data_IF_420066283452
#
_entry.id   IF_420066283452
#
_cell.length_a   1.000
_cell.length_b   1.000
_cell.length_c   1.000
_cell.angle_alpha   90.00
_cell.angle_beta   90.00
_cell.angle_gamma   90.00
#
_symmetry.space_group_name_H-M   'P 1'
#
loop_
_entity.id
_entity.type
_entity.pdbx_description
1 polymer ?
#
# COMPACT_ATOMS: atom_id res chain seq x y z
N UNK A 1 -36.78 63.47 41.32
CA UNK A 1 -35.85 64.53 40.62
C UNK A 1 -35.27 63.70 39.25
N UNK A 2 -34.95 63.10 38.04
CA UNK A 2 -34.47 63.79 37.20
C UNK A 2 -33.33 63.00 36.51
N UNK A 3 -33.64 62.10 35.72
CA UNK A 3 -34.04 62.12 34.45
C UNK A 3 -32.31 62.19 33.36
N UNK A 4 -32.21 60.72 32.69
CA UNK A 4 -31.66 61.30 31.40
C UNK A 4 -31.74 59.44 30.90
N UNK A 5 -32.42 59.11 30.01
CA UNK A 5 -32.43 59.07 28.82
C UNK A 5 -31.19 59.30 28.09
N UNK A 6 -31.34 58.86 26.42
CA UNK A 6 -31.99 57.65 26.20
C UNK A 6 -31.12 57.90 23.88
N UNK A 7 -31.40 56.73 23.06
CA UNK A 7 -30.90 56.44 22.34
C UNK A 7 -29.47 56.24 21.91
N UNK A 8 -29.45 55.83 20.63
CA UNK A 8 -29.78 55.09 19.45
C UNK A 8 -29.04 53.76 18.45
N UNK A 9 -29.22 52.50 18.37
CA UNK A 9 -29.48 52.01 17.33
C UNK A 9 -29.27 52.07 15.82
N UNK A 10 -28.72 51.01 15.31
CA UNK A 10 -28.77 50.70 13.63
C UNK A 10 -27.47 51.31 13.21
N UNK A 11 -26.71 50.34 12.75
CA UNK A 11 -26.71 50.20 11.17
C UNK A 11 -25.53 48.89 10.79
N UNK A 12 -26.43 47.98 10.32
CA UNK A 12 -25.46 46.81 9.61
C UNK A 12 -24.45 46.95 8.35
N UNK A 13 -23.03 46.50 8.32
CA UNK A 13 -22.56 46.09 6.77
C UNK A 13 -22.31 44.54 6.54
N UNK A 14 -23.25 44.20 5.64
CA UNK A 14 -22.93 43.20 4.95
C UNK A 14 -21.73 43.35 3.98
N UNK A 15 -21.06 42.70 3.82
CA UNK A 15 -20.05 42.20 2.83
C UNK A 15 -19.90 40.99 2.04
N UNK A 16 -20.32 41.29 0.69
CA UNK A 16 -20.61 39.80 -0.09
C UNK A 16 -19.53 40.33 -1.38
N UNK A 17 -18.76 39.50 -1.54
CA UNK A 17 -17.48 39.18 -2.35
C UNK A 17 -17.92 38.43 -3.37
N UNK A 18 -17.77 38.71 -4.55
CA UNK A 18 -18.62 37.32 -5.79
C UNK A 18 -17.76 36.37 -5.88
N UNK A 19 -18.16 35.54 -6.17
CA UNK A 19 -17.80 34.39 -7.12
C UNK A 19 -17.75 34.52 -8.61
N UNK A 20 -16.96 34.24 -9.23
CA UNK A 20 -17.00 34.19 -10.98
C UNK A 20 -17.30 32.56 -11.35
N UNK A 21 -18.09 32.41 -12.04
CA UNK A 21 -18.94 31.42 -13.13
C UNK A 21 -17.66 31.11 -13.89
N UNK A 22 -18.07 30.02 -14.03
CA UNK A 22 -17.68 29.40 -15.67
C UNK A 22 -18.47 27.84 -15.45
N UNK A 23 -19.76 27.91 -16.00
CA UNK A 23 -20.60 26.91 -16.26
C UNK A 23 -20.68 26.91 -17.82
N UNK A 24 -19.98 25.96 -18.34
CA UNK A 24 -20.07 25.40 -19.63
C UNK A 24 -21.02 24.16 -20.08
N UNK A 25 -22.96 24.39 -20.81
CA UNK A 25 -23.43 23.77 -21.14
C UNK A 25 -23.90 23.49 -22.20
N UNK A 26 -23.44 22.78 -23.45
CA UNK A 26 -24.23 22.50 -24.11
C UNK A 26 -24.46 20.81 -24.99
N UNK A 27 -25.04 19.79 -24.96
CA UNK A 27 -26.06 19.93 -25.74
C UNK A 27 -25.12 19.41 -27.22
N UNK A 28 -25.73 18.53 -27.72
CA UNK A 28 -26.46 17.04 -27.81
C UNK A 28 -26.35 16.52 -29.66
N UNK A 29 -27.18 15.01 -29.68
CA UNK A 29 -27.12 14.34 -30.44
C UNK A 29 -26.20 14.04 -31.74
N UNK A 30 -26.39 12.43 -32.62
CA UNK A 30 -25.71 12.54 -33.58
C UNK A 30 -25.14 11.08 -34.41
N UNK A 31 -26.36 10.00 -33.79
CA UNK A 31 -26.45 8.58 -34.84
C UNK A 31 -25.07 8.42 -35.41
N UNK A 32 -24.94 7.73 -35.02
CA UNK A 32 -24.84 6.06 -36.18
C UNK A 32 -24.60 5.83 -37.20
N UNK A 33 -22.96 5.54 -38.01
CA UNK A 33 -23.33 4.81 -39.43
C UNK A 33 -22.38 3.12 -39.26
N UNK A 34 -22.82 2.32 -39.22
CA UNK A 34 -22.16 0.58 -39.39
C UNK A 34 -21.18 1.50 -40.90
N UNK A 35 -20.27 1.17 -41.30
CA UNK A 35 -19.54 0.32 -42.57
C UNK A 35 -18.07 -0.64 -42.51
N UNK A 36 -18.77 -1.89 -43.74
CA UNK A 36 -17.41 -2.51 -43.53
C UNK A 36 -17.10 -2.71 -45.34
N UNK A 37 -15.79 -3.12 -45.50
CA UNK A 37 -15.31 -3.38 -46.44
C UNK A 37 -14.05 -4.34 -46.26
N UNK A 38 -13.94 -5.28 -46.19
CA UNK A 38 -13.81 -5.95 -47.31
C UNK A 38 -12.38 -6.03 -48.12
N UNK A 39 -11.44 -7.29 -48.05
CA UNK A 39 -10.44 -7.67 -48.51
C UNK A 39 -9.56 -6.50 -49.08
N UNK A 40 -8.36 -7.41 -48.96
CA UNK A 40 -7.19 -7.32 -50.28
C UNK A 40 -6.25 -8.07 -50.05
N UNK A 41 -5.80 -9.06 -51.39
CA UNK A 41 -5.35 -10.22 -50.92
C UNK A 41 -3.71 -9.97 -51.46
N UNK A 42 -3.03 -10.68 -51.40
CA UNK A 42 -1.87 -11.23 -51.87
C UNK A 42 -0.68 -10.35 -52.30
N UNK A 43 0.83 -10.83 -53.06
CA UNK A 43 1.50 -11.87 -53.19
C UNK A 43 2.83 -12.21 -51.98
N UNK A 44 2.81 -13.73 -52.30
CA UNK A 44 4.06 -13.63 -51.59
C UNK A 44 5.13 -13.30 -52.41
N UNK A 45 6.59 -13.37 -52.07
CA UNK A 45 7.68 -14.07 -52.68
C UNK A 45 8.44 -14.92 -51.84
N UNK A 46 9.07 -15.60 -52.76
CA UNK A 46 9.87 -16.66 -52.31
C UNK A 46 10.96 -17.02 -52.80
N UNK A 47 12.03 -17.56 -51.64
CA UNK A 47 13.42 -18.06 -51.88
C UNK A 47 14.51 -17.58 -52.04
N UNK A 48 15.55 -17.36 -51.15
CA UNK A 48 16.94 -17.92 -52.01
C UNK A 48 17.52 -18.40 -50.70
N UNK A 49 17.69 -19.73 -51.08
CA UNK A 49 18.97 -20.76 -50.34
C UNK A 49 20.33 -20.61 -50.72
N UNK A 50 21.34 -20.42 -49.48
CA UNK A 50 22.43 -20.28 -50.13
C UNK A 50 23.00 -21.42 -48.53
N UNK A 51 23.31 -22.03 -48.86
CA UNK A 51 24.56 -23.57 -47.23
C UNK A 51 25.59 -23.79 -48.09
N UNK A 52 26.76 -23.19 -47.51
CA UNK A 52 28.18 -23.56 -47.34
C UNK A 52 28.57 -23.97 -45.48
N UNK A 53 28.89 -24.62 -45.46
CA UNK A 53 29.61 -25.11 -44.68
C UNK A 53 31.27 -25.04 -44.20
N UNK A 54 31.56 -25.58 -43.40
CA UNK A 54 33.00 -26.05 -42.70
C UNK A 54 34.13 -24.34 -42.97
N UNK A 55 35.22 -24.86 -41.77
CA UNK A 55 35.97 -25.42 -41.06
C UNK A 55 36.72 -25.12 -40.55
N UNK A 56 37.03 -25.09 -38.83
CA UNK A 56 37.98 -25.50 -37.82
C UNK A 56 39.51 -24.60 -38.22
N UNK A 57 39.89 -23.90 -37.70
CA UNK A 57 41.45 -23.73 -36.70
C UNK A 57 43.07 -23.40 -36.75
N UNK A 58 43.39 -22.63 -36.12
CA UNK A 58 44.95 -22.62 -36.15
C UNK A 58 46.01 -22.19 -37.09
N UNK A 59 46.77 -21.69 -36.56
CA UNK A 59 47.25 -20.93 -35.34
C UNK A 59 48.72 -19.89 -35.39
N UNK A 60 49.22 -19.13 -35.27
CA UNK A 60 50.34 -18.34 -34.99
C UNK A 60 50.64 -17.84 -33.46
N UNK A 61 51.97 -17.84 -33.19
CA UNK A 61 52.57 -17.16 -32.02
C UNK A 61 53.57 -16.20 -32.42
N UNK A 62 53.78 -14.96 -31.74
CA UNK A 62 54.70 -14.00 -31.26
C UNK A 62 54.75 -13.39 -30.27
N UNK A 63 56.17 -13.44 -29.72
CA UNK A 63 56.33 -12.47 -28.22
C UNK A 63 58.01 -12.72 -27.91
N UNK A 64 58.38 -11.80 -26.84
CA UNK A 64 58.07 -10.69 -26.23
C UNK A 64 59.59 -9.32 -27.21
N UNK A 65 59.88 -8.51 -26.91
CA UNK A 65 59.98 -7.94 -25.33
C UNK A 65 58.91 -7.16 -24.59
N UNK A 66 58.83 -6.89 -23.68
CA UNK A 66 59.95 -6.66 -21.87
C UNK A 66 59.08 -6.49 -20.75
N UNK A 67 59.66 -5.79 -19.42
CA UNK A 67 59.14 -5.51 -18.57
C UNK A 67 59.99 -3.76 -17.79
N UNK A 68 59.61 -3.44 -17.05
CA UNK A 68 59.69 -3.62 -15.56
C UNK A 68 58.45 -2.97 -14.57
N UNK A 69 59.17 -3.86 -13.37
CA UNK A 69 58.48 -2.97 -11.99
C UNK A 69 57.01 -3.07 -11.17
N UNK A 70 57.31 -3.71 -10.30
CA UNK A 70 55.96 -4.00 -9.24
C UNK A 70 56.11 -3.21 -8.28
N UNK A 71 54.88 -2.28 -7.42
CA UNK A 71 54.60 -2.14 -6.23
C UNK A 71 54.98 -2.71 -4.79
N UNK A 72 55.04 -2.96 -3.94
CA UNK A 72 55.22 -3.25 -2.96
C UNK A 72 54.23 -3.51 -1.65
N UNK A 73 53.57 -4.65 -1.24
CA UNK A 73 52.59 -4.92 -0.12
C UNK A 73 52.66 -4.40 0.93
N UNK A 74 51.30 -3.56 0.92
CA UNK A 74 50.88 -3.08 2.32
C UNK A 74 50.30 -3.85 3.37
N UNK A 75 50.34 -3.90 4.59
CA UNK A 75 50.02 -4.40 6.16
C UNK A 75 48.57 -4.42 5.71
N UNK A 76 47.67 -5.60 6.26
CA UNK A 76 46.45 -5.72 6.35
C UNK A 76 46.04 -4.46 7.61
N UNK A 77 44.80 -3.94 7.36
CA UNK A 77 44.42 -3.18 8.37
C UNK A 77 43.16 -3.76 8.49
N UNK A 78 42.99 -4.11 10.58
CA UNK A 78 42.23 -4.61 10.83
C UNK A 78 40.45 -4.69 10.79
N UNK A 79 39.26 -5.63 9.91
CA UNK A 79 38.74 -5.44 9.75
C UNK A 79 38.05 -5.46 11.16
N UNK A 80 36.36 -4.60 11.32
CA UNK A 80 35.85 -4.54 12.53
C UNK A 80 34.86 -5.64 12.66
N UNK A 81 34.82 -5.83 14.10
CA UNK A 81 33.87 -7.13 14.13
C UNK A 81 32.47 -7.45 13.74
N UNK A 82 31.84 -8.10 13.22
CA UNK A 82 30.59 -8.35 12.55
C UNK A 82 29.62 -8.19 14.02
N UNK A 83 29.01 -7.24 13.69
CA UNK A 83 27.44 -7.15 14.84
C UNK A 83 26.87 -8.30 15.11
N UNK A 84 27.02 -8.33 16.42
CA UNK A 84 26.60 -9.39 17.17
C UNK A 84 24.81 -10.01 16.78
N UNK A 85 24.37 -11.02 16.78
CA UNK A 85 23.20 -11.77 16.21
C UNK A 85 23.04 -11.29 14.83
N UNK A 86 22.59 -12.60 14.19
CA UNK A 86 22.12 -12.96 13.16
C UNK A 86 20.78 -13.38 13.94
N UNK A 87 19.52 -12.74 13.25
CA UNK A 87 18.17 -12.98 13.85
C UNK A 87 17.82 -14.63 13.47
N UNK A 88 18.70 -15.59 14.22
CA UNK A 88 18.12 -16.95 14.45
C UNK A 88 16.30 -16.85 14.54
N UNK A 89 15.99 -17.42 13.70
CA UNK A 89 14.43 -17.80 14.21
C UNK A 89 14.86 -18.82 14.90
N UNK A 90 14.80 -19.01 15.90
CA UNK A 90 14.44 -20.26 17.06
C UNK A 90 13.02 -20.88 16.19
N UNK A 91 12.94 -22.38 16.26
CA UNK A 91 11.82 -23.17 16.20
C UNK A 91 10.64 -22.94 17.03
N UNK A 92 10.11 -21.78 16.46
CA UNK A 92 8.36 -21.28 17.80
C UNK A 92 8.15 -22.72 18.43
N UNK A 93 7.29 -23.48 17.65
CA UNK A 93 6.89 -24.56 18.04
C UNK A 93 7.30 -25.31 19.18
N UNK A 94 8.63 -25.12 19.49
CA UNK A 94 9.64 -25.72 20.37
C UNK A 94 9.61 -24.75 21.80
N UNK A 95 9.75 -23.27 21.71
CA UNK A 95 10.27 -22.63 22.28
C UNK A 95 9.13 -21.70 22.88
N UNK A 96 8.14 -21.83 22.45
CA UNK A 96 7.03 -20.58 22.34
C UNK A 96 7.09 -19.15 21.23
N UNK A 97 6.30 -17.95 21.42
CA UNK A 97 6.47 -16.79 21.22
C UNK A 97 7.03 -16.21 22.57
N UNK A 98 8.09 -15.20 22.66
CA UNK A 98 8.45 -14.47 23.57
C UNK A 98 7.54 -13.01 23.59
N UNK A 99 6.38 -13.05 23.61
CA UNK A 99 5.35 -12.09 23.40
C UNK A 99 5.01 -11.92 24.83
N UNK A 100 6.21 -11.72 25.98
CA UNK A 100 5.83 -11.06 26.84
C UNK A 100 5.48 -9.35 26.87
N UNK A 101 4.30 -9.38 27.21
CA UNK A 101 4.19 -7.40 27.96
C UNK A 101 5.18 -6.22 28.25
N UNK A 102 4.80 -5.87 27.01
CA UNK A 102 6.12 -4.62 27.64
C UNK A 102 6.11 -4.36 28.86
N UNK A 103 7.09 -4.16 29.40
CA UNK A 103 7.33 -3.30 30.84
C UNK A 103 6.66 -2.41 30.76
N UNK A 104 5.67 -1.88 31.59
CA UNK A 104 5.66 -0.34 31.65
C UNK A 104 6.31 0.58 32.33
N UNK A 105 7.00 1.24 32.26
CA UNK A 105 7.78 2.46 33.14
C UNK A 105 6.59 3.16 33.75
N UNK A 106 6.44 2.90 34.84
CA UNK A 106 5.44 3.37 35.61
C UNK A 106 6.41 4.19 36.52
N UNK A 107 5.75 5.72 36.94
CA UNK A 107 6.65 6.93 37.39
C UNK A 107 6.44 6.28 38.73
N UNK A 108 7.03 7.11 40.14
CA UNK A 108 6.97 6.54 41.20
C UNK A 108 5.40 6.63 41.94
N UNK A 109 4.61 7.40 41.28
CA UNK A 109 3.37 7.53 41.75
C UNK A 109 2.61 6.70 40.96
N UNK A 110 2.79 5.75 39.92
CA UNK A 110 1.96 4.98 39.32
C UNK A 110 1.08 5.55 38.15
N UNK A 111 1.45 7.20 37.99
CA UNK A 111 1.10 8.07 36.84
C UNK A 111 1.52 7.87 35.38
N UNK A 112 1.07 8.15 34.27
CA UNK A 112 1.67 8.04 33.05
C UNK A 112 2.08 9.00 32.77
N UNK A 113 3.27 9.44 32.77
CA UNK A 113 4.21 10.82 32.76
C UNK A 113 4.24 11.67 33.72
N UNK A 114 5.00 12.73 33.69
CA UNK A 114 5.54 13.56 34.84
C UNK A 114 4.76 15.01 33.13
N UNK A 115 3.71 16.13 33.76
CA UNK A 115 3.61 17.52 33.04
C UNK A 115 2.45 16.81 31.84
N UNK A 116 1.71 15.70 31.86
CA UNK A 116 0.81 15.31 31.18
C UNK A 116 0.92 14.98 29.60
N UNK A 117 2.00 15.10 29.36
CA UNK A 117 1.96 14.68 27.77
C UNK A 117 2.33 13.20 27.57
N UNK A 118 1.50 12.65 26.89
CA UNK A 118 1.40 11.54 26.52
C UNK A 118 2.44 10.91 25.32
N UNK A 119 3.30 10.02 25.87
CA UNK A 119 4.16 8.97 25.10
C UNK A 119 3.28 8.03 24.14
N UNK A 120 2.86 8.10 23.10
CA UNK A 120 2.17 7.57 21.97
C UNK A 120 3.07 6.43 21.91
N UNK A 121 4.43 6.12 22.14
CA UNK A 121 5.21 5.25 21.80
C UNK A 121 4.94 3.81 22.62
N UNK A 122 4.67 4.18 24.13
CA UNK A 122 4.41 2.87 24.78
C UNK A 122 2.76 3.18 25.30
N UNK A 123 2.63 4.60 25.50
CA UNK A 123 1.16 4.07 26.33
C UNK A 123 -0.29 3.62 25.56
N UNK A 124 -1.20 3.39 26.48
CA UNK A 124 -2.68 3.08 25.85
C UNK A 124 -3.72 3.82 26.40
N UNK A 125 -3.37 5.39 26.35
CA UNK A 125 -4.07 6.45 26.60
C UNK A 125 -5.39 6.63 25.80
N UNK A 126 -6.20 6.46 26.60
CA UNK A 126 -7.87 6.84 26.13
C UNK A 126 -8.37 5.39 25.11
N UNK A 127 -7.36 4.41 25.28
CA UNK A 127 -8.24 3.28 24.83
C UNK A 127 -9.22 2.97 25.19
N UNK A 128 -10.31 2.25 24.83
CA UNK A 128 -11.89 2.02 25.06
C UNK A 128 -12.48 3.01 26.74
N UNK A 129 -12.04 3.99 26.34
CA UNK A 129 -12.44 4.75 27.47
C UNK A 129 -14.18 5.67 26.27
N UNK A 130 -14.38 5.25 25.53
CA UNK A 130 -16.02 6.10 25.26
C UNK A 130 -16.00 6.29 23.76
N UNK A 131 -16.81 5.76 23.41
CA UNK A 131 -17.58 5.17 21.39
C UNK A 131 -16.52 6.76 20.60
N UNK A 132 -16.57 6.79 19.59
CA UNK A 132 -16.86 8.04 18.56
C UNK A 132 -18.03 8.60 18.20
N UNK A 133 -18.22 9.36 18.04
CA UNK A 133 -19.61 10.35 17.86
C UNK A 133 -20.06 9.26 16.93
N UNK A 134 -21.63 9.51 16.55
CA UNK A 134 -22.67 9.01 16.05
C UNK A 134 -22.00 8.88 14.37
N UNK A 135 -21.73 10.67 13.99
CA UNK A 135 -21.36 10.74 12.51
C UNK A 135 -20.44 10.21 12.44
N UNK A 136 -19.20 9.83 13.13
CA UNK A 136 -17.90 9.04 12.63
C UNK A 136 -18.13 7.75 12.88
N UNK A 137 -19.25 7.52 13.80
CA UNK A 137 -19.25 5.41 13.68
C UNK A 137 -20.39 5.56 12.74
N UNK A 138 -21.90 6.00 12.22
CA UNK A 138 -21.87 5.67 10.90
C UNK A 138 -20.96 5.66 9.71
N UNK A 139 -19.81 6.39 9.31
CA UNK A 139 -19.04 6.51 8.33
C UNK A 139 -17.83 5.65 8.63
N UNK A 140 -17.57 5.25 9.93
CA UNK A 140 -16.61 3.70 9.52
C UNK A 140 -17.52 2.63 9.40
N UNK A 141 -18.67 2.72 9.98
CA UNK A 141 -19.68 1.33 9.71
C UNK A 141 -20.12 1.32 7.98
N UNK A 142 -20.17 2.10 7.30
CA UNK A 142 -20.74 2.38 5.66
C UNK A 142 -20.33 0.77 5.47
N UNK A 143 -21.44 0.54 4.86
CA UNK A 143 -21.13 -0.37 3.60
C UNK A 143 -20.38 0.34 2.06
N UNK A 144 -19.75 -0.60 2.03
CA UNK A 144 -18.53 -0.74 0.68
C UNK A 144 -19.19 -0.85 -0.25
N UNK A 145 -19.00 0.44 -1.64
CA UNK A 145 -19.09 0.38 -2.91
C UNK A 145 -18.33 -0.45 -3.45
N UNK A 146 -19.32 -1.84 -4.27
CA UNK A 146 -18.84 -2.78 -4.71
C UNK A 146 -17.66 -2.23 -6.19
N UNK A 147 -17.59 -1.27 -6.74
CA UNK A 147 -17.22 -0.69 -7.94
C UNK A 147 -15.92 0.01 -7.17
N UNK A 148 -15.38 0.36 -5.69
CA UNK A 148 -14.01 0.45 -4.87
C UNK A 148 -13.51 -0.83 -4.59
N UNK A 149 -13.99 -2.16 -4.33
CA UNK A 149 -13.63 -3.19 -4.08
C UNK A 149 -12.52 -4.03 -5.15
N UNK A 150 -11.51 -4.88 -4.97
CA UNK A 150 -10.73 -5.11 -5.95
C UNK A 150 -10.68 -6.32 -5.85
N UNK A 151 -10.03 -7.32 -6.97
CA UNK A 151 -9.46 -8.75 -6.60
C UNK A 151 -8.56 -9.29 -7.17
N UNK A 152 -7.57 -9.32 -6.05
CA UNK A 152 -5.75 -9.97 -6.78
C UNK A 152 -6.13 -11.16 -7.98
N UNK A 153 -5.03 -11.70 -8.57
CA UNK A 153 -5.04 -13.24 -9.59
C UNK A 153 -5.55 -13.85 -8.80
N UNK A 154 -5.09 -14.40 -7.11
CA UNK A 154 -5.02 -15.09 -6.73
C UNK A 154 -6.69 -15.54 -6.14
N UNK A 155 -7.51 -14.41 -6.07
CA UNK A 155 -8.96 -14.18 -6.05
C UNK A 155 -8.82 -13.66 -4.48
N UNK A 156 -8.14 -13.06 -3.96
CA UNK A 156 -7.95 -12.34 -2.35
C UNK A 156 -8.95 -10.92 -2.76
N UNK A 157 -10.03 -10.66 -2.21
CA UNK A 157 -10.66 -9.01 -2.84
C UNK A 157 -10.25 -8.14 -1.62
N UNK A 158 -10.07 -7.20 -1.58
CA UNK A 158 -9.33 -6.09 -1.69
C UNK A 158 -9.66 -4.43 -1.22
N UNK A 159 -9.90 -4.11 -0.40
CA UNK A 159 -10.25 -2.26 -0.99
C UNK A 159 -8.61 -1.17 -0.42
N UNK A 160 -8.36 -0.73 -1.75
CA UNK A 160 -7.52 0.06 -2.08
C UNK A 160 -6.72 1.02 -0.81
N UNK A 161 -5.59 1.02 -0.33
CA UNK A 161 -5.53 1.80 0.79
C UNK A 161 -6.09 3.57 0.79
N UNK A 162 -5.96 4.03 -0.38
CA UNK A 162 -6.72 5.47 -0.65
C UNK A 162 -7.80 5.84 -0.22
N UNK A 163 -8.97 4.29 -0.63
CA UNK A 163 -9.99 4.52 -0.12
C UNK A 163 -10.30 4.01 1.41
N UNK A 164 -9.45 3.61 2.43
CA UNK A 164 -9.47 3.90 4.09
C UNK A 164 -9.12 4.96 4.19
N UNK A 165 -7.92 5.92 3.70
CA UNK A 165 -7.18 7.15 3.88
C UNK A 165 -8.25 7.99 3.79
N UNK A 166 -9.43 8.08 3.27
CA UNK A 166 -10.64 8.61 2.79
C UNK A 166 -11.34 8.58 3.48
N UNK A 167 -11.90 7.34 3.91
CA UNK A 167 -12.50 7.25 5.42
C UNK A 167 -12.32 7.60 6.22
N UNK A 168 -10.90 7.64 6.74
CA UNK A 168 -10.34 8.20 8.13
C UNK A 168 -10.80 9.80 7.89
N UNK A 169 -10.10 10.05 6.94
CA UNK A 169 -10.39 11.84 6.91
C UNK A 169 -12.18 12.05 6.51
N UNK A 170 -12.78 11.36 6.00
CA UNK A 170 -14.13 11.82 6.68
C UNK A 170 -14.68 11.65 7.80
N UNK A 171 -14.28 10.47 8.60
CA UNK A 171 -15.27 10.24 9.99
C UNK A 171 -14.17 11.16 10.77
N UNK A 172 -12.85 11.38 10.73
CA UNK A 172 -12.06 12.02 11.91
C UNK A 172 -11.53 13.52 11.83
N UNK A 173 -11.91 13.80 10.68
CA UNK A 173 -11.19 15.31 9.98
C UNK A 173 -9.54 15.00 9.27
N UNK A 174 -8.98 15.67 8.36
CA UNK A 174 -7.92 15.45 8.04
C UNK A 174 -7.13 16.13 9.60
N UNK A 175 -5.94 15.34 10.01
CA UNK A 175 -5.37 15.72 11.64
C UNK A 175 -5.96 15.69 12.26
N UNK A 176 -6.98 14.74 12.18
CA UNK A 176 -7.53 14.24 13.53
C UNK A 176 -7.40 12.78 13.43
N UNK A 177 -6.79 12.25 12.76
CA UNK A 177 -5.95 10.86 13.19
C UNK A 177 -4.35 10.37 12.77
N UNK A 178 -3.89 9.58 13.37
CA UNK A 178 -2.54 9.76 12.19
C UNK A 178 -2.10 8.12 13.07
N UNK A 179 -0.61 7.82 12.19
CA UNK A 179 0.03 6.49 12.63
C UNK A 179 1.38 6.97 13.61
N UNK A 180 1.53 5.91 14.70
CA UNK A 180 2.51 6.35 15.53
C UNK A 180 3.43 4.78 15.47
N UNK A 181 4.73 5.47 14.84
CA UNK A 181 5.64 3.64 15.36
C UNK A 181 5.71 3.15 16.26
N UNK A 182 5.25 2.06 17.06
CA UNK A 182 5.51 1.75 18.37
C UNK A 182 6.70 0.65 18.64
N UNK A 183 7.35 -0.06 17.29
CA UNK A 183 8.44 -0.43 17.26
C UNK A 183 10.15 -0.01 16.06
N UNK A 184 11.24 -0.36 16.29
CA UNK A 184 11.68 -0.52 15.10
C UNK A 184 11.61 -0.77 14.14
N UNK A 185 11.94 -0.59 12.86
CA UNK A 185 11.62 -1.03 11.93
C UNK A 185 12.35 -2.47 11.16
N UNK A 186 12.01 -3.30 11.67
CA UNK A 186 12.75 -5.13 10.96
C UNK A 186 13.02 -4.78 9.71
N UNK A 187 14.22 -5.12 9.16
CA UNK A 187 14.42 -4.92 7.68
C UNK A 187 15.26 -6.48 7.93
N UNK A 188 14.26 -7.40 7.19
CA UNK A 188 14.78 -8.89 6.63
C UNK A 188 15.11 -8.49 4.80
N UNK A 189 16.13 -9.34 4.55
CA UNK A 189 16.17 -9.80 3.28
C UNK A 189 15.53 -10.08 2.01
N UNK A 190 13.99 -9.84 2.58
CA UNK A 190 12.74 -9.70 1.16
C UNK A 190 11.32 -9.21 2.12
N UNK A 191 11.99 -8.58 3.74
CA UNK A 191 10.64 -8.05 3.95
C UNK A 191 10.83 -6.88 5.24
N UNK A 192 10.41 -5.46 4.84
CA UNK A 192 10.21 -4.66 6.15
C UNK A 192 9.13 -4.95 7.26
N UNK A 193 9.51 -5.38 8.47
CA UNK A 193 8.19 -5.29 9.17
C UNK A 193 8.01 -4.38 10.44
N UNK A 194 7.03 -3.65 10.91
CA UNK A 194 6.97 -2.64 12.34
C UNK A 194 5.58 -2.34 12.59
N UNK A 195 5.91 -2.52 13.92
CA UNK A 195 4.40 -2.04 14.97
C UNK A 195 4.02 -0.65 14.77
N UNK A 196 2.96 -0.28 14.52
CA UNK A 196 2.35 1.18 14.44
C UNK A 196 1.17 1.22 15.34
N UNK A 197 0.85 2.38 16.09
CA UNK A 197 -0.39 2.30 16.91
C UNK A 197 -1.21 3.26 15.66
N UNK A 198 -2.68 3.14 15.61
CA UNK A 198 -3.88 4.13 15.46
C UNK A 198 -4.04 5.13 16.28
N UNK A 199 -3.74 6.27 16.25
CA UNK A 199 -4.52 6.92 17.11
C UNK A 199 -5.35 8.58 16.32
N UNK A 200 -6.57 8.29 16.77
CA UNK A 200 -8.04 9.43 16.32
C UNK A 200 -7.97 9.83 17.45
N UNK A 201 -8.53 11.75 17.41
CA UNK A 201 -8.78 12.08 18.73
C UNK A 201 -8.30 12.26 19.78
N UNK A 202 -6.93 11.79 19.83
CA UNK A 202 -6.37 12.22 21.19
C UNK A 202 -5.80 10.72 21.80
N UNK A 203 -6.23 9.85 21.73
CA UNK A 203 -6.60 8.25 21.93
C UNK A 203 -6.19 7.05 20.88
N UNK A 204 -5.46 6.22 21.74
CA UNK A 204 -5.54 4.97 20.94
C UNK A 204 -6.51 4.46 20.55
N UNK A 205 -6.30 4.14 19.28
CA UNK A 205 -7.79 2.98 18.62
C UNK A 205 -7.19 1.55 18.61
N UNK A 206 -5.87 0.92 17.93
CA UNK A 206 -5.75 -0.05 17.98
C UNK A 206 -4.01 0.02 17.67
N UNK A 207 -3.45 -1.03 17.79
CA UNK A 207 -2.03 -1.58 17.81
C UNK A 207 -1.96 -2.86 16.56
N UNK A 208 -1.24 -2.15 15.53
CA UNK A 208 -0.99 -3.44 14.64
C UNK A 208 0.03 -3.16 14.00
N UNK A 209 0.84 -4.76 14.07
CA UNK A 209 2.12 -5.31 12.89
C UNK A 209 1.82 -4.68 11.40
N UNK A 210 2.86 -3.90 10.82
CA UNK A 210 2.63 -4.05 9.30
C UNK A 210 3.64 -4.72 8.68
N UNK A 211 3.73 -5.04 6.97
CA UNK A 211 4.67 -6.17 6.92
C UNK A 211 4.61 -5.68 5.31
N UNK A 212 5.79 -5.25 4.64
CA UNK A 212 6.11 -5.40 3.19
C UNK A 212 6.97 -5.52 2.50
N UNK A 213 6.32 -6.58 1.74
CA UNK A 213 7.91 -7.68 0.99
C UNK A 213 8.90 -6.67 -0.14
N UNK A 214 10.20 -6.79 -0.39
CA UNK A 214 10.79 -6.48 -1.30
C UNK A 214 11.46 -7.23 -1.81
N UNK A 215 11.91 -7.22 -3.36
CA UNK A 215 13.02 -7.71 -4.07
C UNK A 215 14.47 -7.82 -3.87
N UNK A 216 14.87 -6.15 -4.36
CA UNK A 216 15.73 -5.68 -4.13
C UNK A 216 16.30 -4.88 -3.44
N UNK A 217 17.42 -4.02 -2.99
CA UNK A 217 17.86 -3.30 -1.43
C UNK A 217 17.25 -1.65 -1.84
N UNK A 218 17.36 -1.40 -2.67
CA UNK A 218 16.98 -0.16 -3.65
C UNK A 218 15.31 -0.07 -2.88
N UNK A 219 14.28 -0.87 -3.05
CA UNK A 219 12.73 -1.18 -2.51
C UNK A 219 12.32 -0.66 -0.95
N UNK A 220 13.76 -0.89 -0.34
CA UNK A 220 13.20 -0.61 1.06
C UNK A 220 12.83 0.51 1.58
N UNK A 221 13.13 1.77 1.12
CA UNK A 221 12.29 2.74 1.51
C UNK A 221 10.69 2.93 0.89
N UNK A 222 10.24 2.39 -0.69
CA UNK A 222 9.30 2.09 -0.60
C UNK A 222 8.34 0.62 0.03
N UNK A 223 9.12 -0.02 0.54
CA UNK A 223 8.64 -1.18 1.36
C UNK A 223 8.36 -0.23 2.70
N UNK A 224 9.27 0.66 3.11
CA UNK A 224 8.83 0.91 4.53
C UNK A 224 7.29 1.85 4.83
N UNK A 225 7.34 2.45 3.74
CA UNK A 225 5.34 3.43 3.23
C UNK A 225 4.75 2.01 2.98
N UNK A 226 4.87 1.24 2.44
CA UNK A 226 3.90 0.37 2.28
C UNK A 226 3.41 -1.15 3.63
N UNK A 227 4.69 -0.46 4.37
CA UNK A 227 4.54 -1.59 5.65
C UNK A 227 3.99 -0.43 6.48
N UNK A 228 3.77 0.90 6.62
CA UNK A 228 3.15 1.79 7.41
C UNK A 228 1.28 1.93 6.74
N UNK A 229 1.30 1.85 5.35
CA UNK A 229 0.07 1.45 4.57
C UNK A 229 -0.50 0.39 5.45
N UNK A 230 0.27 -0.86 5.37
CA UNK A 230 -0.44 -2.20 5.65
C UNK A 230 -0.68 -2.32 7.14
N UNK A 231 -0.34 -1.55 7.95
CA UNK A 231 -0.43 -1.69 9.68
C UNK A 231 -2.09 -0.27 9.78
N UNK A 232 -2.09 0.67 9.06
CA UNK A 232 -3.05 1.64 8.74
C UNK A 232 -4.32 0.27 8.25
N UNK A 233 -4.21 -0.28 7.58
CA UNK A 233 -5.42 -1.21 6.82
C UNK A 233 -5.98 -2.11 8.01
N UNK A 234 -4.40 -2.57 8.69
CA UNK A 234 -4.94 -3.38 9.95
C UNK A 234 -6.22 -3.31 11.20
N UNK A 235 -5.34 -1.72 11.55
CA UNK A 235 -5.81 -0.94 12.71
C UNK A 235 -7.49 -0.64 12.15
N UNK A 236 -7.81 0.11 11.11
CA UNK A 236 -9.14 0.35 10.47
C UNK A 236 -9.74 -0.71 10.81
N UNK A 237 -9.90 -2.04 10.58
CA UNK A 237 -10.64 -3.35 10.77
C UNK A 237 -11.04 -3.48 12.44
N UNK A 238 -10.55 -3.03 13.30
CA UNK A 238 -11.19 -2.75 14.59
C UNK A 238 -12.00 -1.50 14.43
N UNK A 239 -11.88 -0.60 14.15
CA UNK A 239 -13.05 0.52 13.99
C UNK A 239 -14.39 -0.03 12.58
N UNK A 240 -14.38 -1.41 12.75
CA UNK A 240 -15.31 -1.69 11.57
C UNK A 240 -15.15 -1.00 10.25
N UNK A 241 -14.22 -0.59 9.66
CA UNK A 241 -14.31 -0.50 8.16
C UNK A 241 -13.68 -1.09 7.61
N UNK A 242 -14.76 -1.69 5.81
CA UNK A 242 -14.53 -2.74 5.39
C UNK A 242 -14.31 -3.75 5.83
N UNK A 243 -15.21 -4.31 7.21
CA UNK A 243 -15.74 -4.98 7.39
C UNK A 243 -16.34 -6.38 6.93
N UNK A 244 -16.79 -6.27 5.55
CA UNK A 244 -17.45 -7.22 4.80
C UNK A 244 -16.27 -7.88 3.88
N UNK A 245 -15.32 -7.27 4.00
CA UNK A 245 -14.22 -7.87 3.49
C UNK A 245 -13.61 -9.31 3.99
N UNK A 246 -14.08 -9.69 5.41
CA UNK A 246 -13.64 -10.67 5.68
C UNK A 246 -14.69 -11.59 6.26
N UNK A 247 -15.92 -10.95 5.62
CA UNK A 247 -17.38 -12.56 6.11
C UNK A 247 -16.83 -13.44 4.68
N UNK A 248 -16.63 -14.43 4.61
CA UNK A 248 -17.29 -15.14 3.71
C UNK A 248 -18.44 -15.97 2.99
N UNK A 249 -19.01 -15.45 3.68
CA UNK A 249 -20.85 -15.39 2.53
C UNK A 249 -20.77 -13.80 1.64
N UNK A 250 -20.02 -12.72 2.50
CA UNK A 250 -20.28 -10.89 1.33
C UNK A 250 -18.83 -11.48 0.24
N UNK A 251 -18.15 -12.44 0.41
CA UNK A 251 -17.00 -12.28 -0.12
C UNK A 251 -17.54 -13.32 -1.84
N UNK A 252 -18.19 -14.61 -1.63
CA UNK A 252 -18.53 -15.00 -2.38
C UNK A 252 -20.07 -14.23 -3.08
N UNK A 253 -20.64 -14.18 -2.92
CA UNK A 253 -21.71 -12.84 -3.48
C UNK A 253 -20.67 -12.11 -3.97
N UNK A 254 -20.25 -11.19 -3.96
CA UNK A 254 -19.02 -10.26 -4.44
C UNK A 254 -18.19 -11.02 -5.67
N UNK A 255 -18.12 -12.28 -5.36
CA UNK A 255 -16.93 -12.97 -6.67
C UNK A 255 -17.98 -13.17 -7.31
N UNK A 256 -19.16 -14.07 -7.43
CA UNK A 256 -20.40 -13.81 -8.26
C UNK A 256 -20.74 -13.09 -9.11
N UNK A 257 -21.01 -11.83 -8.24
CA UNK A 257 -21.52 -10.37 -9.07
C UNK A 257 -21.07 -9.81 -9.77
N UNK A 258 -19.40 -9.77 -9.09
CA UNK A 258 -18.48 -8.65 -9.86
C UNK A 258 -17.12 -9.29 -10.21
N UNK A 259 -16.89 -10.55 -9.97
CA UNK A 259 -15.65 -11.24 -10.81
C UNK A 259 -15.84 -12.57 -11.33
N UNK A 260 -14.72 -12.94 -12.26
CA UNK A 260 -14.83 -13.82 -13.06
C UNK A 260 -13.23 -14.43 -13.02
N UNK A 261 -13.10 -16.32 -13.27
CA UNK A 261 -12.34 -16.50 -13.02
C UNK A 261 -12.11 -16.87 -14.76
N UNK A 262 -10.65 -16.69 -15.42
CA UNK A 262 -10.10 -16.79 -16.77
C UNK A 262 -9.04 -17.70 -16.74
N UNK A 263 -9.07 -18.48 -17.78
CA UNK A 263 -7.99 -19.43 -17.93
C UNK A 263 -6.78 -18.55 -18.46
N UNK A 264 -5.54 -18.44 -18.38
CA UNK A 264 -4.73 -17.51 -18.86
C UNK A 264 -3.18 -18.48 -19.26
N UNK A 265 -2.56 -17.79 -20.08
CA UNK A 265 -1.55 -18.51 -20.55
C UNK A 265 -0.49 -17.11 -20.75
N UNK A 266 0.73 -17.23 -19.52
CA UNK A 266 2.08 -16.68 -19.80
C UNK A 266 2.57 -16.44 -20.73
N UNK A 267 2.84 -14.93 -21.88
CA UNK A 267 3.31 -14.71 -23.01
C UNK A 267 4.44 -15.35 -23.18
N UNK A 268 5.62 -15.14 -21.93
CA UNK A 268 7.13 -15.55 -22.67
C UNK A 268 6.66 -17.26 -21.82
N UNK A 269 6.19 -17.51 -20.92
CA UNK A 269 7.11 -19.17 -19.97
C UNK A 269 5.80 -19.95 -20.91
N UNK A 270 4.82 -19.57 -21.17
CA UNK A 270 3.97 -20.36 -22.02
C UNK A 270 3.07 -21.09 -20.99
N UNK A 271 3.31 -21.13 -19.31
CA UNK A 271 2.71 -21.78 -18.50
C UNK A 271 0.89 -21.40 -18.23
N UNK A 272 0.10 -22.47 -18.56
CA UNK A 272 -1.32 -21.99 -18.27
C UNK A 272 -1.35 -21.85 -16.76
N UNK A 273 -2.58 -21.11 -16.53
CA UNK A 273 -3.16 -21.05 -15.06
C UNK A 273 -4.36 -20.25 -15.19
N UNK A 274 -5.20 -20.37 -13.85
CA UNK A 274 -6.79 -19.72 -13.70
C UNK A 274 -6.37 -18.89 -12.76
N UNK A 275 -7.02 -17.36 -13.23
CA UNK A 275 -6.76 -16.33 -12.56
C UNK A 275 -8.40 -16.00 -12.13
N UNK A 276 -8.58 -15.28 -11.06
CA UNK A 276 -9.46 -14.06 -10.64
C UNK A 276 -9.02 -12.62 -11.34
N UNK A 277 -9.95 -11.94 -12.00
CA UNK A 277 -10.14 -10.67 -12.30
C UNK A 277 -11.54 -10.35 -12.31
N UNK A 278 -11.81 -8.31 -12.05
CA UNK A 278 -13.22 -8.01 -11.90
C UNK A 278 -13.54 -8.41 -13.21
N UNK A 279 -14.99 -8.49 -13.48
CA UNK A 279 -15.61 -8.72 -14.62
C UNK A 279 -15.63 -7.80 -15.61
N UNK A 280 -15.34 -6.20 -15.19
CA UNK A 280 -15.17 -4.97 -15.84
C UNK A 280 -13.97 -4.83 -16.43
N UNK A 281 -13.16 -5.44 -15.96
CA UNK A 281 -11.28 -5.73 -16.59
C UNK A 281 -10.94 -6.21 -17.58
N UNK A 282 -9.99 -5.90 -17.68
CA UNK A 282 -8.76 -6.90 -19.33
C UNK A 282 -8.30 -7.78 -18.87
N UNK A 283 -8.16 -8.67 -19.43
CA UNK A 283 -6.25 -9.28 -18.90
C UNK A 283 -5.34 -8.94 -19.27
N UNK A 284 -4.72 -8.15 -18.35
CA UNK A 284 -3.26 -7.59 -18.75
C UNK A 284 -1.87 -8.57 -18.90
N UNK A 285 -0.91 -8.01 -19.30
CA UNK A 285 0.33 -8.21 -19.60
C UNK A 285 1.47 -8.84 -18.29
N UNK A 286 1.64 -9.83 -18.15
CA UNK A 286 2.41 -10.99 -18.79
C UNK A 286 1.20 -11.79 -19.19
N UNK A 287 0.00 -11.68 -19.22
CA UNK A 287 -1.00 -13.19 -20.01
C UNK A 287 -1.57 -13.15 -20.99
N UNK A 288 -2.15 -13.37 -21.17
CA UNK A 288 -3.20 -13.53 -22.68
C UNK A 288 -4.34 -14.74 -21.92
N UNK A 289 -5.60 -14.61 -22.80
CA UNK A 289 -6.66 -15.19 -22.91
C UNK A 289 -6.68 -16.24 -23.22
N UNK A 290 -6.39 -17.63 -22.35
CA UNK A 290 -6.81 -19.01 -23.28
C UNK A 290 -7.82 -19.85 -22.93
N UNK A 291 -8.47 -20.18 -24.48
CA UNK A 291 -9.79 -20.83 -24.93
C UNK A 291 -9.63 -22.24 -24.80
#
# INVERSE_FOLDING_TARGET
MAIRALRHADRALISLCPSPYLRIHAASNGRSQLQSALLRTAPLRTLRTSTIASQLNAPNNNKPPSAPAAPKPTTPAQAPPPPKNPLTVQNISKNGLDDKPPELDLDANGSPTPNGHVDWTRSYHGLSAEPFSKEAANILLQALDPSDVEIKPDGIVYLPEIKYRRILNKAFGPGGWGLVPRSESIVTPKTVTREYALVAHGRLVSIARGEQDYFNPDGIPTATEGCKSNAMMRCCKDLGVASELWDPRWIRKFKAQYAKEIFVEHQVTKRKSKIWLRKDDDVSYPWKVTR
#
